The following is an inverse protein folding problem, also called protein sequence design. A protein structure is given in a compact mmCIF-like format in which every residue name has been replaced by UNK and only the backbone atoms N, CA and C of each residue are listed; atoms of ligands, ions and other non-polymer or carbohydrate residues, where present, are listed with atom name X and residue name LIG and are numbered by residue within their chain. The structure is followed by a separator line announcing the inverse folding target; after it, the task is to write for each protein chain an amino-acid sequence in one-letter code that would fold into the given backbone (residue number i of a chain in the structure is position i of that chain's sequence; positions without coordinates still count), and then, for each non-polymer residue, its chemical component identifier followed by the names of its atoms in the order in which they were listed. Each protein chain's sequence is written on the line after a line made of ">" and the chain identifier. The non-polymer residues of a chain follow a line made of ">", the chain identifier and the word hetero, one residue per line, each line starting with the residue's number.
data_IF_646628418402
#
_entry.id   IF_646628418402
#
_cell.length_a   1.000
_cell.length_b   1.000
_cell.length_c   1.000
_cell.angle_alpha   90.00
_cell.angle_beta   90.00
_cell.angle_gamma   90.00
#
_symmetry.space_group_name_H-M   'P 1'
#
loop_
_entity.id
_entity.type
_entity.pdbx_description
1 polymer ?
#
# COMPACT_ATOMS: atom_id res chain seq x y z
N UNK A 1 20.94 -0.81 12.20
CA UNK A 1 22.70 -1.65 11.77
C UNK A 1 23.00 -0.83 10.66
N UNK A 2 24.08 -0.12 10.58
CA UNK A 2 24.54 1.10 9.18
C UNK A 2 24.55 -0.07 8.29
N UNK A 3 23.99 -0.11 6.97
CA UNK A 3 24.44 -0.49 5.73
C UNK A 3 25.56 0.17 5.07
N UNK A 4 26.49 -0.77 5.02
CA UNK A 4 28.05 -0.57 4.64
C UNK A 4 28.05 -1.91 3.41
N UNK A 5 28.40 -0.69 2.35
CA UNK A 5 28.46 -1.49 0.88
C UNK A 5 30.33 -1.15 0.35
N UNK A 6 31.18 -2.26 -0.17
CA UNK A 6 31.96 -2.02 -0.68
C UNK A 6 32.71 -1.30 -1.61
N UNK A 7 33.53 -0.67 -1.77
CA UNK A 7 33.76 0.52 -3.04
C UNK A 7 33.62 -0.37 -4.35
N UNK A 8 33.49 -1.37 -4.19
CA UNK A 8 33.68 -2.27 -5.22
C UNK A 8 31.82 -2.83 -5.93
N UNK A 9 31.20 -3.03 -4.77
CA UNK A 9 29.81 -3.19 -4.51
C UNK A 9 29.37 -1.71 -5.09
N UNK A 10 29.72 -0.66 -4.97
CA UNK A 10 28.83 0.63 -5.00
C UNK A 10 29.13 0.64 -6.59
N UNK A 11 30.14 0.68 -7.02
CA UNK A 11 30.43 1.19 -8.32
C UNK A 11 29.70 0.31 -9.35
N UNK A 12 30.08 -1.31 -9.15
CA UNK A 12 29.26 -2.36 -9.77
C UNK A 12 27.99 -2.43 -9.61
N UNK A 13 27.14 -1.95 -9.00
CA UNK A 13 25.68 -2.28 -8.74
C UNK A 13 24.87 -0.69 -8.44
N UNK A 14 25.62 -0.06 -7.89
CA UNK A 14 25.04 1.14 -7.73
C UNK A 14 24.79 1.73 -8.90
N UNK A 15 23.39 2.57 -8.71
CA UNK A 15 22.93 3.98 -10.00
C UNK A 15 23.60 4.99 -9.41
N UNK A 16 25.07 5.71 -10.06
CA UNK A 16 25.17 6.78 -10.11
C UNK A 16 24.49 7.94 -10.36
N UNK A 17 24.37 8.72 -9.60
CA UNK A 17 23.19 10.02 -9.71
C UNK A 17 23.53 11.24 -9.04
N UNK A 18 22.90 12.00 -8.62
CA UNK A 18 22.12 13.08 -8.08
C UNK A 18 21.00 13.21 -7.32
N UNK A 19 21.35 13.12 -5.87
CA UNK A 19 19.87 12.73 -4.91
C UNK A 19 19.72 14.08 -3.97
N UNK A 20 18.75 14.36 -3.50
CA UNK A 20 18.47 15.45 -2.15
C UNK A 20 18.33 14.18 -1.20
N UNK A 21 18.72 13.87 -0.24
CA UNK A 21 18.54 13.44 1.34
C UNK A 21 19.09 14.47 2.63
N UNK A 22 18.25 14.35 3.60
CA UNK A 22 17.83 15.08 4.82
C UNK A 22 18.58 16.76 4.67
N UNK A 23 17.83 17.11 3.54
CA UNK A 23 17.81 19.02 2.84
C UNK A 23 19.31 19.22 2.42
N UNK A 24 20.04 18.21 2.44
CA UNK A 24 21.85 18.08 1.42
C UNK A 24 21.52 17.62 -0.25
N UNK A 25 21.92 18.40 -1.26
CA UNK A 25 22.49 17.52 -2.52
C UNK A 25 23.31 16.74 -2.50
N UNK A 26 23.46 15.58 -3.05
CA UNK A 26 24.32 14.32 -2.81
C UNK A 26 24.66 13.99 -4.17
N UNK A 27 26.29 13.89 -4.46
CA UNK A 27 26.94 13.27 -5.52
C UNK A 27 27.29 11.82 -5.41
N UNK A 28 26.14 10.76 -5.49
CA UNK A 28 26.90 9.23 -5.03
C UNK A 28 25.61 7.95 -5.74
N UNK A 29 25.40 7.36 -4.81
CA UNK A 29 24.97 6.06 -6.15
C UNK A 29 23.41 5.77 -5.29
N UNK A 30 22.17 5.32 -5.95
CA UNK A 30 21.58 4.47 -5.10
C UNK A 30 21.37 2.76 -4.98
N UNK A 31 21.48 2.86 -4.35
CA UNK A 31 21.93 0.85 -4.19
C UNK A 31 20.61 -0.02 -4.77
N UNK A 32 21.03 -0.98 -5.33
CA UNK A 32 19.91 -2.08 -5.40
C UNK A 32 18.41 -2.52 -4.51
N UNK A 33 19.22 -2.60 -3.23
CA UNK A 33 17.89 -1.80 -2.12
C UNK A 33 17.29 -1.01 -1.88
N UNK A 34 17.53 0.03 -2.45
CA UNK A 34 17.36 1.26 -2.50
C UNK A 34 17.74 2.74 -1.86
N UNK A 35 18.71 2.01 -1.10
CA UNK A 35 19.81 2.74 -0.26
C UNK A 35 20.49 3.77 -0.83
N UNK A 36 20.17 4.94 -0.74
CA UNK A 36 21.48 6.11 -1.18
C UNK A 36 22.92 6.28 -0.30
N UNK A 37 23.94 6.51 -1.08
CA UNK A 37 25.11 6.22 -0.68
C UNK A 37 25.81 7.37 -0.76
N UNK A 38 27.04 8.21 0.02
CA UNK A 38 28.01 8.99 -0.56
C UNK A 38 28.92 8.97 -0.06
N UNK A 39 30.30 9.52 -0.46
CA UNK A 39 30.94 9.97 0.57
C UNK A 39 31.45 11.33 0.93
N UNK A 40 31.39 11.96 2.14
CA UNK A 40 31.75 12.60 2.78
C UNK A 40 33.50 12.17 3.01
N UNK A 41 34.62 12.73 2.52
CA UNK A 41 35.90 12.70 3.34
C UNK A 41 36.19 11.39 3.23
N UNK A 42 36.66 10.55 4.56
CA UNK A 42 37.40 9.38 4.07
C UNK A 42 35.63 8.30 4.49
N UNK A 43 34.67 8.94 4.89
CA UNK A 43 33.22 7.81 5.49
C UNK A 43 32.36 8.31 4.39
N UNK A 44 32.00 6.62 4.36
CA UNK A 44 30.51 6.31 4.09
C UNK A 44 29.41 6.71 4.48
N UNK A 45 28.70 7.64 3.91
CA UNK A 45 27.49 8.05 4.41
C UNK A 45 26.39 7.17 3.52
N UNK A 46 25.24 6.78 4.09
CA UNK A 46 24.29 5.90 4.12
C UNK A 46 23.04 6.51 4.65
N UNK A 47 21.86 6.38 3.43
CA UNK A 47 20.81 7.50 3.41
C UNK A 47 19.32 6.45 3.52
N UNK A 48 18.27 6.33 4.34
CA UNK A 48 17.01 5.41 4.22
C UNK A 48 16.73 5.87 2.90
N UNK A 49 16.03 4.99 1.77
CA UNK A 49 15.16 4.82 0.58
C UNK A 49 14.06 6.08 0.66
N UNK A 50 13.58 6.21 2.06
CA UNK A 50 12.32 7.41 1.69
C UNK A 50 12.67 8.33 1.61
N UNK A 51 13.95 9.16 2.15
CA UNK A 51 14.48 10.04 2.77
C UNK A 51 14.89 10.53 0.99
N UNK A 52 15.14 9.95 0.10
CA UNK A 52 15.77 10.27 -1.18
C UNK A 52 14.71 11.26 -1.92
N UNK A 53 15.08 12.02 -2.94
CA UNK A 53 14.46 12.99 -3.75
C UNK A 53 15.63 12.99 -5.13
N UNK A 54 15.07 12.17 -6.29
CA UNK A 54 15.74 12.05 -7.20
C UNK A 54 15.31 12.75 -8.60
N UNK A 55 16.15 13.65 -9.64
CA UNK A 55 15.67 13.22 -11.27
C UNK A 55 16.11 12.14 -12.07
N UNK A 56 16.55 11.10 -11.36
CA UNK A 56 17.23 9.84 -12.14
C UNK A 56 16.27 8.87 -12.00
N UNK A 57 15.37 8.74 -12.74
CA UNK A 57 14.66 7.43 -13.11
C UNK A 57 14.69 6.19 -12.37
N UNK A 58 15.80 5.35 -12.37
CA UNK A 58 16.61 3.95 -12.26
C UNK A 58 16.36 4.20 -10.47
N UNK A 59 16.97 5.31 -10.46
CA UNK A 59 17.28 5.74 -8.57
C UNK A 59 15.95 5.93 -7.84
N UNK A 60 15.18 6.76 -8.32
CA UNK A 60 14.24 6.92 -7.95
C UNK A 60 13.09 5.58 -7.44
N UNK A 61 13.36 4.86 -8.93
CA UNK A 61 12.33 3.77 -8.70
C UNK A 61 12.82 2.73 -7.55
N UNK A 62 14.55 2.70 -7.18
CA UNK A 62 14.98 1.58 -6.17
C UNK A 62 14.28 2.47 -5.18
N UNK A 63 14.49 3.83 -4.83
CA UNK A 63 14.11 4.19 -3.37
C UNK A 63 13.04 3.78 -3.24
N UNK A 64 11.60 4.02 -4.30
CA UNK A 64 10.45 3.84 -3.71
C UNK A 64 10.22 2.28 -3.75
N UNK A 65 10.30 1.61 -3.96
CA UNK A 65 10.26 0.11 -4.40
C UNK A 65 11.06 -0.04 -2.79
N UNK A 66 12.03 -0.04 -2.37
CA UNK A 66 12.86 -0.33 -1.22
C UNK A 66 11.65 0.61 0.03
N UNK A 67 11.36 1.18 -0.33
CA UNK A 67 10.34 2.67 0.53
C UNK A 67 8.93 1.60 0.89
N UNK A 68 8.11 0.87 -0.29
CA UNK A 68 7.35 0.52 0.03
C UNK A 68 7.17 -0.93 0.30
N UNK A 69 8.22 -1.75 -0.04
CA UNK A 69 8.96 -2.70 1.08
C UNK A 69 8.79 -3.07 2.19
N UNK A 70 9.52 -1.56 2.72
CA UNK A 70 9.35 -1.96 4.64
C UNK A 70 8.35 -1.56 4.76
N UNK A 71 7.63 -0.50 4.28
CA UNK A 71 5.72 -0.19 4.47
C UNK A 71 5.09 -1.39 4.29
N UNK A 72 5.25 -2.17 3.66
CA UNK A 72 4.43 -3.60 3.78
C UNK A 72 5.26 -4.56 4.54
N UNK A 73 6.39 -4.99 5.56
CA UNK A 73 6.56 -5.25 6.56
C UNK A 73 6.46 -4.33 7.61
N UNK A 74 6.14 -3.44 7.72
CA UNK A 74 5.57 -2.60 9.12
C UNK A 74 4.21 -2.97 9.38
N UNK A 75 2.97 -2.98 8.02
CA UNK A 75 2.13 -3.19 8.15
C UNK A 75 1.41 -4.04 8.36
N UNK A 76 2.11 -5.19 8.29
CA UNK A 76 1.66 -6.99 7.87
C UNK A 76 2.59 -7.43 9.14
N UNK A 77 2.21 -7.98 10.58
CA UNK A 77 2.98 -8.58 11.05
C UNK A 77 3.04 -9.99 10.88
N UNK A 78 2.87 -10.91 10.17
CA UNK A 78 3.04 -12.15 9.49
C UNK A 78 3.70 -12.16 8.30
N UNK A 79 4.97 -12.63 8.06
CA UNK A 79 5.73 -12.40 7.25
C UNK A 79 4.95 -13.10 5.85
N UNK A 80 4.95 -11.97 4.79
CA UNK A 80 4.95 -12.19 3.38
C UNK A 80 5.58 -12.99 2.85
N UNK A 81 5.01 -14.16 2.29
CA UNK A 81 5.51 -15.00 1.34
C UNK A 81 6.25 -14.33 0.41
N UNK A 82 7.45 -14.85 -0.06
CA UNK A 82 8.67 -14.10 -0.92
C UNK A 82 8.44 -13.96 -2.36
N UNK A 83 7.01 -14.18 -2.63
CA UNK A 83 6.86 -14.23 -4.45
C UNK A 83 5.69 -13.37 -4.50
N UNK A 84 5.62 -12.62 -5.54
CA UNK A 84 4.15 -12.30 -6.10
C UNK A 84 4.37 -10.66 -6.65
N UNK A 85 5.45 -10.25 -6.48
CA UNK A 85 5.63 -8.06 -6.57
C UNK A 85 5.31 -8.33 -8.21
N UNK A 86 4.61 -7.90 -8.33
CA UNK A 86 3.71 -6.60 -9.61
C UNK A 86 4.13 -5.82 -9.53
N UNK A 87 4.45 -4.99 -9.76
CA UNK A 87 5.10 -3.60 -9.46
C UNK A 87 4.50 -2.56 -10.33
N UNK A 88 3.78 -1.72 -9.56
CA UNK A 88 3.35 -0.34 -11.22
C UNK A 88 3.14 0.76 -10.79
N UNK A 89 4.45 1.24 -11.40
CA UNK A 89 4.33 2.83 -11.09
C UNK A 89 4.07 3.65 -12.21
N UNK A 90 2.88 4.11 -11.85
CA UNK A 90 1.98 5.53 -12.71
C UNK A 90 1.34 6.24 -12.32
N UNK A 91 1.98 7.58 -12.76
CA UNK A 91 1.67 8.89 -11.79
C UNK A 91 2.25 9.52 -10.85
N UNK A 92 3.09 8.54 -10.29
CA UNK A 92 3.40 8.52 -8.86
C UNK A 92 2.54 7.21 -7.90
N UNK A 93 1.77 6.80 -8.23
CA UNK A 93 1.42 6.08 -7.76
C UNK A 93 2.27 4.15 -7.71
N UNK A 94 2.56 3.40 -6.59
CA UNK A 94 3.16 2.19 -6.52
C UNK A 94 2.00 1.14 -6.12
N UNK A 95 1.60 0.29 -6.86
CA UNK A 95 1.08 -1.40 -6.86
C UNK A 95 2.05 -2.04 -6.12
N UNK A 96 2.13 -2.99 -4.87
CA UNK A 96 3.16 -3.55 -4.52
C UNK A 96 2.07 -4.47 -4.08
N UNK A 97 1.95 -6.46 -5.24
CA UNK A 97 1.42 -7.44 -4.72
C UNK A 97 2.03 -8.54 -4.26
N UNK A 98 1.39 -9.19 -2.65
CA UNK A 98 2.57 -10.17 -2.05
C UNK A 98 1.12 -11.57 -1.72
N UNK A 99 1.49 -12.33 -1.55
CA UNK A 99 0.44 -13.35 -1.03
C UNK A 99 1.49 -13.56 0.71
N UNK A 100 0.58 -13.62 1.01
CA UNK A 100 0.31 -14.34 2.86
C UNK A 100 -0.90 -14.80 3.40
N UNK A 101 -0.13 -15.48 4.56
CA UNK A 101 -0.91 -16.49 5.19
C UNK A 101 -1.59 -15.80 6.62
N UNK A 102 -3.00 -15.77 6.29
CA UNK A 102 -3.92 -15.16 6.98
C UNK A 102 -4.82 -16.51 8.07
N UNK A 103 -4.30 -16.70 9.27
CA UNK A 103 -5.75 -18.23 9.69
C UNK A 103 -5.70 -19.13 9.04
N UNK A 104 -4.11 -19.72 8.29
CA UNK A 104 -3.92 -20.19 7.87
C UNK A 104 -4.86 -20.45 6.24
N UNK A 105 -5.24 -19.40 5.52
CA UNK A 105 -5.38 -19.62 4.60
C UNK A 105 -4.21 -18.45 4.33
N UNK A 106 -4.00 -19.07 2.25
CA UNK A 106 -3.16 -18.26 1.54
C UNK A 106 -4.38 -16.62 0.81
N UNK A 107 -3.74 -15.26 1.70
CA UNK A 107 -4.14 -14.76 1.11
C UNK A 107 -3.71 -13.42 0.05
N UNK A 108 -4.02 -12.83 -1.01
CA UNK A 108 -3.39 -11.58 -1.83
C UNK A 108 -3.35 -10.14 -1.20
N UNK A 109 -2.63 -9.84 -1.30
CA UNK A 109 -2.19 -8.84 -0.49
C UNK A 109 -1.63 -7.48 -1.63
N UNK A 110 -2.39 -6.28 -1.37
CA UNK A 110 -1.97 -5.04 -2.49
C UNK A 110 -1.59 -3.89 -1.59
N UNK A 111 -0.42 -3.69 -1.54
CA UNK A 111 -0.20 -1.87 -0.61
C UNK A 111 0.21 -1.24 -2.17
N UNK A 112 -0.82 -0.21 -1.70
CA UNK A 112 -0.88 1.21 -2.43
C UNK A 112 -0.27 2.31 -1.87
N UNK A 113 1.02 2.40 -2.51
CA UNK A 113 1.80 3.79 -1.81
C UNK A 113 1.81 4.96 -3.02
N UNK A 114 1.20 6.41 -2.78
CA UNK A 114 0.86 7.55 -3.55
C UNK A 114 2.46 7.91 -3.11
N UNK A 115 3.46 7.97 -3.86
CA UNK A 115 4.69 8.77 -3.67
C UNK A 115 4.36 10.41 -4.17
N UNK A 116 5.50 11.01 -2.97
CA UNK A 116 5.65 12.70 -3.72
C UNK A 116 6.33 13.00 -5.15
N UNK A 117 6.27 13.71 -5.81
CA UNK A 117 6.75 13.99 -7.28
C UNK A 117 8.14 14.03 -6.94
N UNK A 118 8.88 12.99 -8.18
CA UNK A 118 10.41 13.36 -8.01
C UNK A 118 11.09 12.71 -6.17
N UNK A 119 10.30 11.88 -5.44
CA UNK A 119 10.85 11.59 -4.30
C UNK A 119 10.28 10.24 -3.68
N UNK A 120 10.67 9.43 -3.08
CA UNK A 120 10.74 8.47 -2.32
C UNK A 120 9.90 8.60 -1.06
N UNK A 121 9.79 9.33 -0.59
CA UNK A 121 8.46 10.16 0.60
C UNK A 121 7.48 9.64 0.14
N UNK A 122 6.29 9.31 0.86
CA UNK A 122 5.18 9.08 0.37
C UNK A 122 4.11 10.25 1.28
N UNK A 123 2.69 10.11 0.36
CA UNK A 123 1.39 10.91 0.82
C UNK A 123 0.50 10.17 1.35
N UNK A 124 0.68 8.65 1.36
CA UNK A 124 -0.25 7.57 1.38
C UNK A 124 0.01 6.22 1.45
N UNK A 125 -0.02 5.71 1.86
CA UNK A 125 0.44 4.10 1.87
C UNK A 125 -1.36 3.41 2.56
N UNK A 126 -1.48 2.35 1.58
CA UNK A 126 -2.59 1.29 2.23
C UNK A 126 -2.78 0.66 1.70
N UNK A 127 -2.55 -0.97 2.61
CA UNK A 127 -2.54 -2.61 2.66
C UNK A 127 -4.33 -2.92 2.17
N UNK A 128 -4.91 -3.34 1.34
CA UNK A 128 -5.38 -4.08 0.53
C UNK A 128 -5.62 -5.75 0.61
N UNK A 129 -6.20 -6.40 1.68
CA UNK A 129 -7.01 -7.97 1.65
C UNK A 129 -7.68 -8.38 -0.05
N UNK A 130 -6.73 -8.22 -0.97
CA UNK A 130 -7.29 -8.02 -2.19
C UNK A 130 -8.57 -9.30 -2.14
N UNK A 131 -7.55 -10.38 -1.66
CA UNK A 131 -8.88 -11.87 -1.60
C UNK A 131 -10.33 -11.59 -0.75
N UNK A 132 -10.24 -10.77 0.42
CA UNK A 132 -11.51 -11.00 1.41
C UNK A 132 -12.10 -9.54 0.42
N UNK A 133 -11.60 -8.69 0.09
CA UNK A 133 -12.03 -7.55 -0.62
C UNK A 133 -13.04 -8.35 -1.99
N UNK A 134 -12.80 -9.53 -2.69
CA UNK A 134 -13.31 -9.94 -3.99
C UNK A 134 -13.64 -11.05 -3.52
N UNK A 135 -14.08 -11.20 -1.99
CA UNK A 135 -15.07 -12.82 -2.04
C UNK A 135 -16.47 -12.33 -2.23
N UNK A 136 -16.98 -13.13 -2.65
CA UNK A 136 -18.25 -13.41 -3.08
C UNK A 136 -19.42 -14.15 -2.37
N UNK A 137 -18.89 -14.76 -0.59
CA UNK A 137 -19.40 -15.73 0.15
C UNK A 137 -20.77 -14.75 0.26
N UNK A 138 -21.94 -15.77 -0.21
CA UNK A 138 -23.35 -15.08 0.56
C UNK A 138 -23.23 -14.88 1.42
N UNK A 139 -23.10 -16.08 2.33
CA UNK A 139 -23.27 -16.36 3.59
C UNK A 139 -22.58 -15.57 5.14
N UNK A 140 -21.46 -14.56 4.26
CA UNK A 140 -20.89 -13.71 4.82
C UNK A 140 -21.88 -12.49 5.94
N UNK A 141 -20.92 -12.61 6.53
CA UNK A 141 -22.05 -11.57 8.52
C UNK A 141 -20.93 -10.14 8.67
N UNK A 142 -22.25 -9.49 8.35
CA UNK A 142 -21.18 -7.85 8.54
C UNK A 142 -20.77 -7.99 10.49
N UNK A 143 -19.44 -7.72 10.63
CA UNK A 143 -19.44 -7.38 12.28
C UNK A 143 -19.52 -5.64 12.47
N UNK A 144 -19.76 -5.25 13.21
CA UNK A 144 -20.35 -4.25 14.16
C UNK A 144 -19.10 -3.72 15.12
N UNK A 145 -18.69 -2.58 15.08
CA UNK A 145 -18.50 -1.49 16.34
C UNK A 145 -19.29 -0.29 16.04
N UNK A 146 -20.06 0.75 17.13
CA UNK A 146 -20.47 1.66 17.58
C UNK A 146 -19.69 2.41 17.34
N UNK A 147 -20.02 3.84 16.36
CA UNK A 147 -19.25 5.22 16.52
C UNK A 147 -19.96 6.25 17.03
N UNK A 148 -19.45 7.66 17.62
CA UNK A 148 -19.61 8.24 18.98
C UNK A 148 -20.54 9.18 18.34
N UNK A 149 -21.40 8.61 17.09
CA UNK A 149 -22.11 9.73 16.51
C UNK A 149 -23.64 9.00 15.77
N UNK A 150 -23.88 8.07 16.19
CA UNK A 150 -25.01 7.69 16.20
C UNK A 150 -24.60 6.40 14.43
N UNK A 151 -24.05 5.65 14.58
CA UNK A 151 -23.55 4.75 13.13
C UNK A 151 -22.43 3.91 13.81
N UNK A 152 -22.67 2.88 12.86
CA UNK A 152 -21.41 1.77 12.84
C UNK A 152 -20.36 1.67 11.81
N UNK A 153 -19.32 1.30 12.46
CA UNK A 153 -18.22 0.80 11.17
C UNK A 153 -18.89 -1.04 11.40
N UNK A 154 -18.74 -1.13 10.00
CA UNK A 154 -18.60 -2.63 9.01
C UNK A 154 -16.88 -3.48 9.62
N UNK A 155 -16.70 -3.53 11.13
CA UNK A 155 -15.16 -3.52 11.01
C UNK A 155 -14.81 -5.02 10.23
N UNK A 156 -15.30 -5.79 9.39
CA UNK A 156 -14.95 -6.70 8.46
C UNK A 156 -14.79 -6.39 6.83
N UNK A 157 -15.29 -4.61 6.77
CA UNK A 157 -15.18 -4.34 5.32
C UNK A 157 -14.23 -3.17 5.67
N UNK A 158 -12.96 -3.24 4.30
CA UNK A 158 -12.16 -2.33 4.64
C UNK A 158 -12.00 -2.13 3.27
N UNK A 159 -12.26 -0.76 2.85
CA UNK A 159 -11.62 0.23 1.63
C UNK A 159 -10.06 0.02 1.20
N UNK A 160 -9.79 -0.12 -0.06
CA UNK A 160 -8.51 0.13 -0.59
C UNK A 160 -8.00 1.44 -0.20
N UNK A 161 -8.48 2.08 -0.02
CA UNK A 161 -7.73 3.36 0.62
C UNK A 161 -7.47 3.57 2.19
N UNK A 162 -8.03 2.15 2.91
CA UNK A 162 -7.74 1.82 4.38
C UNK A 162 -9.19 2.50 5.08
N UNK A 163 -9.62 3.07 4.66
CA UNK A 163 -10.73 3.48 5.45
C UNK A 163 -11.78 2.03 5.96
N UNK A 164 -12.09 2.01 7.21
CA UNK A 164 -13.22 1.31 7.46
C UNK A 164 -14.78 1.45 6.47
N UNK A 165 -15.72 0.60 6.18
CA UNK A 165 -17.06 0.68 5.72
C UNK A 165 -17.73 0.91 7.02
N UNK A 166 -18.80 1.85 6.82
CA UNK A 166 -19.92 2.69 7.89
C UNK A 166 -21.13 3.00 7.42
N UNK A 167 -22.05 1.99 7.98
CA UNK A 167 -23.79 2.70 7.87
C UNK A 167 -24.19 3.05 9.03
N UNK A 168 -25.19 3.74 8.79
CA UNK A 168 -25.98 4.96 10.01
C UNK A 168 -27.71 4.62 9.00
N UNK A 169 -28.49 5.10 10.52
CA UNK A 169 -29.54 5.38 10.22
C UNK A 169 -30.43 6.70 11.30
N UNK A 170 -29.35 6.90 11.67
CA UNK A 170 -28.96 8.58 12.51
C UNK A 170 -29.44 9.69 11.24
N UNK A 171 -30.44 9.47 10.89
CA UNK A 171 -31.60 10.61 9.86
C UNK A 171 -32.63 10.67 10.04
N UNK A 172 -33.05 12.02 10.10
CA UNK A 172 -34.40 12.23 10.38
C UNK A 172 -35.85 11.39 9.93
N UNK A 173 -35.17 10.31 8.88
CA UNK A 173 -36.34 9.29 8.14
C UNK A 173 -35.87 7.99 8.65
N UNK A 174 -34.92 8.09 9.47
CA UNK A 174 -34.57 6.94 10.18
C UNK A 174 -34.36 5.45 9.38
N UNK A 175 -33.91 5.76 7.78
CA UNK A 175 -33.66 4.77 6.85
C UNK A 175 -32.27 4.42 6.95
N UNK A 176 -31.63 2.99 6.90
CA UNK A 176 -30.20 2.54 6.48
C UNK A 176 -29.55 3.58 5.74
N UNK A 177 -28.30 3.72 5.60
CA UNK A 177 -27.76 3.72 4.06
C UNK A 177 -26.00 3.60 4.67
N UNK A 178 -25.62 4.03 3.67
CA UNK A 178 -23.74 3.84 3.63
C UNK A 178 -24.10 5.28 3.84
N UNK A 179 -23.04 5.34 5.23
CA UNK A 179 -22.45 6.76 5.77
C UNK A 179 -21.93 7.65 5.28
N UNK A 180 -20.86 6.94 4.68
CA UNK A 180 -20.13 7.92 3.35
C UNK A 180 -19.94 7.56 1.84
N UNK A 181 -21.36 7.04 1.27
CA UNK A 181 -21.47 6.89 0.37
C UNK A 181 -20.92 7.72 -0.76
N UNK A 182 -19.93 7.62 -1.70
CA UNK A 182 -19.08 8.43 -2.75
C UNK A 182 -20.03 8.29 -3.84
N UNK A 183 -21.50 8.20 -3.96
CA UNK A 183 -22.29 8.05 -5.44
C UNK A 183 -23.36 9.41 -4.68
N UNK A 184 -23.50 9.87 -3.34
CA UNK A 184 -24.29 10.52 -3.16
C UNK A 184 -24.38 12.22 -3.23
N UNK A 185 -24.83 12.82 -3.74
CA UNK A 185 -24.98 14.30 -3.62
C UNK A 185 -25.33 14.99 -2.76
N UNK A 186 -26.44 14.36 -2.33
CA UNK A 186 -27.35 14.38 -1.02
C UNK A 186 -27.94 13.72 -0.60
N UNK A 187 -28.83 14.33 1.02
CA UNK A 187 -29.65 13.36 1.17
C UNK A 187 -31.21 13.85 0.60
N UNK A 188 -32.27 12.05 0.17
CA UNK A 188 -32.90 12.41 -0.69
C UNK A 188 -32.63 12.97 -2.33
N UNK A 189 -31.34 13.31 -2.56
CA UNK A 189 -31.09 13.77 -4.00
C UNK A 189 -30.27 12.06 -4.30
N UNK A 190 -30.12 12.42 -5.88
CA UNK A 190 -29.33 11.17 -6.70
C UNK A 190 -27.92 10.53 -5.65
N UNK A 191 -28.54 9.42 -6.13
CA UNK A 191 -27.17 8.12 -5.44
C UNK A 191 -27.21 8.33 -3.41
N UNK A 192 -28.62 8.92 -3.17
CA UNK A 192 -28.94 8.81 -1.63
C UNK A 192 -29.53 7.47 -1.52
N UNK A 193 -29.16 6.17 -1.59
CA UNK A 193 -29.04 4.72 -1.54
C UNK A 193 -29.90 4.43 0.16
N UNK A 194 -31.16 4.31 0.09
CA UNK A 194 -31.78 3.72 1.61
C UNK A 194 -31.68 2.39 1.49
N UNK A 195 -31.52 1.85 2.30
CA UNK A 195 -31.87 0.15 2.74
C UNK A 195 -33.01 -0.35 3.77
N UNK A 196 -33.21 -1.72 4.13
CA UNK A 196 -34.60 -2.05 4.50
C UNK A 196 -34.01 -1.76 6.31
N UNK A 197 -32.71 -2.34 6.26
CA UNK A 197 -32.15 -3.02 7.36
C UNK A 197 -30.53 -2.64 7.26
N UNK A 198 -29.70 -2.68 8.64
CA UNK A 198 -28.49 -2.56 8.75
C UNK A 198 -27.58 -3.33 7.95
N UNK A 199 -27.94 -4.91 8.03
CA UNK A 199 -26.70 -5.83 7.15
C UNK A 199 -27.31 -5.57 5.70
N UNK A 200 -28.59 -5.17 4.93
CA UNK A 200 -28.37 -4.80 3.47
C UNK A 200 -27.76 -3.65 3.31
N UNK A 201 -27.95 -2.36 4.31
CA UNK A 201 -26.41 -1.46 3.93
C UNK A 201 -25.45 -1.90 4.15
N UNK A 202 -24.79 -2.33 4.93
CA UNK A 202 -23.57 -3.23 5.14
C UNK A 202 -22.75 -4.28 4.34
N UNK A 203 -24.01 -5.06 3.55
CA UNK A 203 -23.35 -5.73 2.00
C UNK A 203 -23.47 -4.95 1.00
N UNK A 204 -24.27 -4.01 0.96
CA UNK A 204 -24.41 -2.62 -0.77
C UNK A 204 -22.72 -2.50 0.06
N UNK A 205 -22.13 -1.57 1.03
CA UNK A 205 -21.25 -1.20 1.79
C UNK A 205 -19.96 -2.22 0.89
N UNK A 206 -19.85 -3.05 1.23
CA UNK A 206 -19.14 -4.26 0.75
C UNK A 206 -19.34 -4.65 -0.88
N UNK A 207 -20.09 -4.29 -1.56
CA UNK A 207 -20.13 -4.31 -2.95
C UNK A 207 -19.30 -2.98 -3.22
N UNK A 208 -19.57 -1.92 -2.81
CA UNK A 208 -18.81 -1.01 -3.26
C UNK A 208 -17.21 -1.18 -3.29
N UNK A 209 -16.74 -1.84 -2.06
CA UNK A 209 -15.40 -2.06 -1.68
C UNK A 209 -15.32 -3.37 -2.77
N UNK A 210 -15.68 -3.91 -3.23
CA UNK A 210 -15.59 -5.30 -4.66
C UNK A 210 -15.11 -4.63 -5.81
N UNK A 211 -16.16 -3.26 -6.23
CA UNK A 211 -16.42 -2.84 -7.37
C UNK A 211 -14.46 -2.01 -7.30
N UNK A 212 -14.26 -1.47 -6.58
CA UNK A 212 -13.00 -0.64 -6.28
C UNK A 212 -11.76 -1.93 -6.52
N UNK A 213 -11.72 -2.79 -5.59
CA UNK A 213 -10.82 -4.33 -5.78
C UNK A 213 -10.94 -4.75 -6.84
N UNK A 214 -11.82 -5.01 -7.54
CA UNK A 214 -11.81 -5.21 -9.33
C UNK A 214 -11.17 -4.38 -9.92
N UNK A 215 -11.43 -2.97 -9.54
CA UNK A 215 -10.55 -2.01 -10.63
C UNK A 215 -8.93 -2.34 -10.33
N UNK A 216 -8.60 -2.55 -9.19
CA UNK A 216 -7.40 -2.88 -8.80
C UNK A 216 -6.41 -4.20 -9.62
N UNK A 217 -7.69 -5.54 -9.61
CA UNK A 217 -7.11 -6.45 -9.69
C UNK A 217 -6.99 -6.19 -11.64
N UNK A 218 -7.70 -5.66 -12.26
CA UNK A 218 -8.12 -5.19 -13.37
C UNK A 218 -6.41 -4.62 -14.14
N UNK A 219 -5.79 -3.39 -13.31
CA UNK A 219 -4.81 -2.62 -13.30
C UNK A 219 -3.64 -3.65 -13.05
N UNK A 220 -3.66 -4.49 -12.48
CA UNK A 220 -2.95 -5.52 -11.77
C UNK A 220 -2.61 -6.93 -13.17
N UNK A 221 -3.54 -7.09 -13.83
CA UNK A 221 -3.72 -8.34 -14.41
C UNK A 221 -3.22 -7.19 -15.96
N UNK A 222 -3.29 -6.45 -16.83
CA UNK A 222 -3.41 -5.54 -17.78
C UNK A 222 -1.71 -5.14 -17.76
N UNK A 223 -1.26 -5.43 -16.83
CA UNK A 223 0.40 -5.13 -16.99
C UNK A 223 1.55 -6.24 -16.66
N UNK A 224 2.18 -6.56 -17.17
CA UNK A 224 3.79 -7.50 -17.45
C UNK A 224 4.07 -7.30 -15.99
N UNK A 225 4.56 -8.17 -15.16
CA UNK A 225 5.71 -7.59 -14.39
C UNK A 225 6.87 -7.25 -15.29
N UNK A 226 7.48 -6.20 -14.23
CA UNK A 226 8.43 -5.43 -14.97
C UNK A 226 9.95 -5.96 -14.22
N UNK A 227 9.63 -6.51 -13.39
CA UNK A 227 10.39 -7.11 -12.77
C UNK A 227 10.12 -8.00 -11.64
N UNK A 228 10.52 -9.21 -11.62
CA UNK A 228 10.42 -9.92 -10.04
C UNK A 228 11.41 -10.46 -9.32
N UNK A 229 11.22 -9.15 -8.12
CA UNK A 229 12.42 -9.23 -7.21
C UNK A 229 12.28 -10.30 -5.96
N UNK A 230 13.01 -11.27 -5.54
CA UNK A 230 13.28 -11.85 -4.43
C UNK A 230 13.65 -11.54 -3.27
N UNK A 231 12.81 -11.12 -2.22
CA UNK A 231 13.05 -10.78 -0.48
C UNK A 231 14.12 -11.76 0.04
N UNK A 232 14.72 -12.92 -0.88
CA UNK A 232 15.96 -13.87 -0.55
C UNK A 232 16.98 -12.58 0.17
N UNK A 233 17.07 -11.15 0.03
CA UNK A 233 18.44 -10.73 0.18
C UNK A 233 18.08 -9.83 1.79
N UNK A 234 16.98 -9.30 2.06
CA UNK A 234 16.77 -8.86 3.74
C UNK A 234 17.22 -9.28 5.01
N UNK A 235 17.87 -10.64 4.86
CA UNK A 235 18.00 -11.52 6.21
C UNK A 235 19.34 -12.52 5.66
N UNK A 236 20.20 -11.62 6.39
CA UNK A 236 21.36 -12.89 6.31
C UNK A 236 21.32 -13.51 7.91
N UNK A 237 20.83 -14.49 7.51
CA UNK A 237 20.61 -15.66 8.73
C UNK A 237 21.62 -14.97 9.63
N UNK A 238 21.43 -14.51 10.82
CA UNK A 238 22.27 -14.70 11.89
C UNK A 238 21.94 -16.24 12.73
N UNK A 239 22.76 -17.25 11.67
CA UNK A 239 22.91 -18.57 12.39
C UNK A 239 23.91 -18.19 13.55
N UNK A 240 23.73 -18.24 14.57
CA UNK A 240 24.15 -18.71 15.80
C UNK A 240 23.78 -18.39 16.71
#
# INVERSE_FOLDING_TARGET
>A
MTHKYTVQQIETLGTKCKFQSMGAERDGWIMPDGFGVDYAGFGQLTFDPESIATLDQVGLMRARVATASKLLLEHYSTRPSSQGEVRLEQDGTMLLMCSANEASRLVTLVLTVKFQSGAASWRSANLTNLTDALDTDEQWRPSYSEWRHGGWYVTNVRYPSGAIGCVSNNYEDGKWRIACDPRREGLNEPGDFTFITRDAAARAERELVRIEALSIQAVLASTPPKESISFAGTINAAAA
#
